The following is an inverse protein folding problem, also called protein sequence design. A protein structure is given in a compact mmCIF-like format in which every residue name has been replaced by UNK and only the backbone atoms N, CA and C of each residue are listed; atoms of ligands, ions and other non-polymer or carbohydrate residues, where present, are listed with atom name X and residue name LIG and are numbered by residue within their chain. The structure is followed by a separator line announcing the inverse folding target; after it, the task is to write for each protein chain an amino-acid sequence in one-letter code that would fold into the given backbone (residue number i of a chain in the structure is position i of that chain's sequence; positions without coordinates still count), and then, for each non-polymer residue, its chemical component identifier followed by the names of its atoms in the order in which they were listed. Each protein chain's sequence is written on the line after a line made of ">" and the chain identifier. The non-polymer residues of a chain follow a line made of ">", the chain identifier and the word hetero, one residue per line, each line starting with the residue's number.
data_IF_283594711768
#
_entry.id   IF_283594711768
#
_cell.length_a   1.000
_cell.length_b   1.000
_cell.length_c   1.000
_cell.angle_alpha   90.00
_cell.angle_beta   90.00
_cell.angle_gamma   90.00
#
_symmetry.space_group_name_H-M   'P 1'
#
loop_
_entity.id
_entity.type
_entity.pdbx_description
1 polymer ?
#
# COMPACT_ATOMS: atom_id res chain seq x y z
N UNK A 1 -9.07 13.64 -5.91
CA UNK A 1 -8.72 12.78 -6.89
C UNK A 1 -7.25 13.12 -7.70
N UNK A 2 -6.45 11.98 -6.77
CA UNK A 2 -4.64 12.28 -7.10
C UNK A 2 -5.01 11.62 -8.96
N UNK A 3 -5.15 11.48 -9.58
CA UNK A 3 -5.23 11.26 -11.29
C UNK A 3 -4.01 10.40 -11.01
N UNK A 4 -3.64 8.89 -11.86
CA UNK A 4 -2.23 8.15 -12.21
C UNK A 4 -1.74 9.17 -12.63
N UNK A 5 -0.71 10.07 -12.16
CA UNK A 5 0.17 10.88 -13.11
C UNK A 5 1.55 10.29 -12.41
N UNK A 6 1.54 9.66 -11.06
CA UNK A 6 2.86 8.64 -10.72
C UNK A 6 3.30 7.84 -11.62
N UNK A 7 4.54 7.81 -12.43
CA UNK A 7 4.69 6.99 -13.24
C UNK A 7 5.09 5.18 -12.78
N UNK A 8 5.79 5.90 -10.77
CA UNK A 8 5.77 4.78 -10.54
C UNK A 8 4.69 4.11 -9.91
N UNK A 9 3.18 4.74 -9.64
CA UNK A 9 1.91 3.90 -9.58
C UNK A 9 1.31 3.35 -11.03
N UNK A 10 1.76 3.77 -12.21
CA UNK A 10 1.43 3.65 -12.80
C UNK A 10 2.15 2.08 -13.39
N UNK A 11 3.36 1.85 -13.22
CA UNK A 11 3.92 0.51 -13.66
C UNK A 11 3.82 -0.51 -12.41
N UNK A 12 3.11 0.05 -11.67
CA UNK A 12 2.85 -1.28 -10.92
C UNK A 12 1.53 -1.93 -11.03
N UNK A 13 1.03 -0.82 -12.14
CA UNK A 13 -0.26 -1.85 -12.40
C UNK A 13 0.03 -3.01 -13.15
N UNK A 14 0.93 -3.09 -14.20
CA UNK A 14 1.77 -3.77 -15.13
C UNK A 14 2.39 -5.10 -14.27
N UNK A 15 3.43 -4.26 -13.99
CA UNK A 15 4.41 -5.47 -13.22
C UNK A 15 4.02 -5.25 -11.34
N UNK A 16 4.23 -6.52 -10.56
CA UNK A 16 3.45 -6.90 -9.56
C UNK A 16 5.10 -6.81 -8.54
N UNK A 17 6.59 -6.60 -9.24
CA UNK A 17 7.38 -6.88 -8.63
C UNK A 17 8.21 -5.07 -9.19
N UNK A 18 7.37 -4.05 -9.42
CA UNK A 18 7.71 -2.83 -9.50
C UNK A 18 8.30 -2.70 -8.09
N UNK A 19 9.45 -2.01 -8.21
CA UNK A 19 10.31 -1.58 -6.74
C UNK A 19 10.28 0.58 -6.65
N UNK A 20 9.43 0.73 -8.10
CA UNK A 20 9.96 2.37 -7.59
C UNK A 20 8.94 2.56 -6.86
N UNK A 21 8.93 3.60 -5.98
CA UNK A 21 8.30 4.62 -5.41
C UNK A 21 8.66 6.26 -5.02
N UNK A 22 7.46 6.87 -5.25
CA UNK A 22 8.05 8.56 -5.20
C UNK A 22 7.68 8.72 -3.31
N UNK A 23 8.57 10.05 -3.26
CA UNK A 23 8.02 10.44 -2.00
C UNK A 23 6.90 11.47 -2.04
N UNK A 24 6.44 11.73 -1.36
CA UNK A 24 4.76 12.38 -1.17
C UNK A 24 3.53 11.85 -2.02
N UNK A 25 3.88 10.64 -3.25
CA UNK A 25 2.56 10.30 -3.78
C UNK A 25 1.97 9.19 -2.88
N UNK A 26 0.89 9.70 -2.76
CA UNK A 26 -0.04 8.75 -2.03
C UNK A 26 -0.42 7.33 -2.21
N UNK A 27 0.13 7.08 -3.70
CA UNK A 27 -0.17 5.70 -3.94
C UNK A 27 1.25 4.92 -3.72
N UNK A 28 2.22 5.63 -4.31
CA UNK A 28 3.44 5.15 -3.68
C UNK A 28 3.89 4.53 -1.85
N UNK A 29 2.62 5.29 -1.35
CA UNK A 29 2.58 5.22 0.76
C UNK A 29 1.51 4.02 0.63
N UNK A 30 0.36 4.17 0.18
CA UNK A 30 0.05 2.73 -0.14
C UNK A 30 0.30 1.51 -0.21
N UNK A 31 0.77 1.77 -2.00
CA UNK A 31 1.74 -0.03 -2.05
C UNK A 31 3.19 -0.11 -1.42
N UNK A 32 4.08 0.92 -0.73
CA UNK A 32 4.85 0.50 0.44
C UNK A 32 4.45 -0.33 1.59
N UNK A 33 3.08 0.73 2.09
CA UNK A 33 2.38 -0.10 3.36
C UNK A 33 1.96 -1.19 3.11
N UNK A 34 1.16 -1.66 1.65
CA UNK A 34 0.91 -2.40 1.57
C UNK A 34 1.48 -4.23 1.52
N UNK A 35 3.06 -3.99 1.02
CA UNK A 35 3.75 -4.76 0.97
C UNK A 35 5.46 -4.48 2.47
N UNK A 36 4.74 -3.95 3.42
CA UNK A 36 5.51 -3.43 4.47
C UNK A 36 5.07 -4.69 6.09
N UNK A 37 5.94 -4.98 6.61
CA UNK A 37 5.83 -5.90 7.69
C UNK A 37 4.80 -5.48 8.55
N UNK A 38 4.71 -4.05 8.42
CA UNK A 38 3.64 -3.49 9.85
C UNK A 38 2.34 -4.23 9.26
N UNK A 39 1.82 -3.95 8.11
CA UNK A 39 0.69 -4.59 7.59
C UNK A 39 0.56 -5.82 7.58
N UNK A 40 1.65 -7.13 6.90
CA UNK A 40 1.63 -8.17 7.05
C UNK A 40 1.51 -8.83 9.03
N UNK A 41 2.35 -7.94 9.21
CA UNK A 41 1.78 -8.74 11.19
C UNK A 41 0.40 -7.80 11.76
N UNK A 42 -0.26 -7.08 10.83
CA UNK A 42 -1.46 -6.17 10.88
C UNK A 42 -2.55 -7.86 10.16
N UNK A 43 -2.28 -7.93 9.57
CA UNK A 43 -2.94 -8.83 8.84
C UNK A 43 -3.13 -10.39 9.25
N UNK A 44 -1.44 -11.23 9.88
CA UNK A 44 -1.99 -12.27 10.53
C UNK A 44 -2.33 -12.01 11.86
N UNK A 45 -2.79 -11.06 12.68
CA UNK A 45 -3.04 -10.92 13.64
C UNK A 45 -5.21 -10.92 13.43
N UNK A 46 -5.63 -10.72 12.34
CA UNK A 46 -6.56 -9.78 12.02
C UNK A 46 -7.39 -8.64 12.56
N UNK A 47 -6.02 -7.45 12.94
CA UNK A 47 -6.52 -6.37 13.77
C UNK A 47 -5.34 -5.51 13.24
N UNK A 48 -6.03 -4.18 13.00
CA UNK A 48 -5.04 -2.76 13.42
C UNK A 48 -3.97 -3.07 14.43
N UNK A 49 -3.00 -3.60 14.00
CA UNK A 49 -1.81 -3.44 15.23
C UNK A 49 -1.54 -2.27 15.68
N UNK A 50 -0.77 -2.31 16.68
CA UNK A 50 -0.41 -0.52 17.78
C UNK A 50 0.82 0.07 16.07
N UNK A 51 1.80 -0.87 15.85
CA UNK A 51 3.13 -0.80 14.94
C UNK A 51 1.70 0.11 13.20
N UNK A 52 1.11 -0.66 12.61
CA UNK A 52 0.48 -0.46 11.58
C UNK A 52 -0.38 0.79 11.99
N UNK A 53 -0.96 1.06 13.15
CA UNK A 53 -1.75 1.84 12.96
C UNK A 53 -0.35 3.84 13.57
N UNK A 54 0.76 3.22 14.01
CA UNK A 54 1.57 4.74 13.83
C UNK A 54 1.96 4.88 12.80
N UNK A 55 2.07 3.60 11.17
CA UNK A 55 2.21 3.76 10.18
C UNK A 55 1.15 4.78 8.99
N UNK A 56 0.01 4.04 9.70
CA UNK A 56 -0.99 4.86 9.15
C UNK A 56 -1.09 6.43 9.57
N UNK A 57 -1.18 6.56 10.54
CA UNK A 57 -1.41 8.06 11.20
C UNK A 57 -0.11 8.46 10.53
N UNK A 58 1.00 8.20 10.46
CA UNK A 58 2.14 8.95 9.96
C UNK A 58 1.77 9.11 8.46
N UNK A 59 1.44 8.40 8.10
CA UNK A 59 0.82 8.47 6.11
C UNK A 59 -0.41 9.22 6.00
N UNK A 60 -1.28 9.15 6.82
CA UNK A 60 -2.77 9.51 6.32
C UNK A 60 -3.06 10.57 7.29
N UNK A 61 -2.63 10.99 8.22
CA UNK A 61 -3.24 11.76 9.59
C UNK A 61 -4.19 10.44 10.51
N UNK A 62 -4.80 11.40 11.95
CA UNK A 62 -5.76 10.26 12.42
C UNK A 62 -6.87 10.21 12.00
N UNK A 63 -7.22 10.86 11.04
CA UNK A 63 -8.59 10.51 10.84
C UNK A 63 -9.08 9.89 9.63
N UNK A 64 -7.62 10.18 8.78
CA UNK A 64 -7.16 8.83 7.74
C UNK A 64 -6.67 7.73 8.06
N UNK A 65 -6.53 7.56 8.84
CA UNK A 65 -6.21 5.87 9.41
C UNK A 65 -7.20 5.01 9.15
N UNK A 66 -8.98 4.81 8.53
CA UNK A 66 -9.67 3.55 8.22
C UNK A 66 -9.33 3.56 6.84
N UNK A 67 -9.45 4.90 5.98
CA UNK A 67 -9.59 4.55 4.96
C UNK A 67 -8.03 4.83 4.07
N UNK A 68 -7.03 5.04 4.78
CA UNK A 68 -5.77 4.44 4.57
C UNK A 68 -5.77 2.79 4.19
N UNK A 69 -6.05 2.15 5.98
CA UNK A 69 -6.00 0.54 5.85
C UNK A 69 -6.95 0.21 5.11
N UNK A 70 -8.12 0.60 4.16
CA UNK A 70 -9.06 0.17 3.30
C UNK A 70 -8.23 0.62 1.90
N UNK A 71 -7.19 1.61 1.48
CA UNK A 71 -6.59 1.42 0.17
C UNK A 71 -5.43 0.75 0.42
N UNK A 72 -4.96 0.44 1.68
CA UNK A 72 -3.82 -0.62 1.49
C UNK A 72 -4.02 -1.83 1.42
N UNK A 73 -5.25 -2.51 2.14
CA UNK A 73 -5.66 -3.78 1.64
C UNK A 73 -6.46 -4.25 -0.06
N UNK A 74 -7.21 -2.92 -0.16
CA UNK A 74 -6.94 -2.95 -1.69
C UNK A 74 -6.37 -3.30 -2.43
N UNK A 75 -4.96 -2.08 -2.36
CA UNK A 75 -3.61 -2.35 -2.94
C UNK A 75 -3.21 -3.73 -2.45
N UNK A 76 -2.89 -4.61 -1.62
CA UNK A 76 -2.46 -5.79 -1.57
C UNK A 76 -3.32 -6.82 -2.30
N UNK A 77 -4.55 -6.88 -2.11
CA UNK A 77 -5.64 -7.86 -2.93
C UNK A 77 -5.08 -7.28 -4.44
N UNK A 78 -5.12 -6.17 -4.95
CA UNK A 78 -4.78 -6.20 -6.84
C UNK A 78 -3.47 -6.92 -6.39
N UNK A 79 -2.24 -6.75 -5.21
CA UNK A 79 -0.58 -7.12 -5.93
C UNK A 79 -0.85 -8.61 -5.95
N UNK A 80 -2.01 -9.31 -5.34
CA UNK A 80 -2.51 -11.16 -5.13
C UNK A 80 -2.83 -11.34 -6.33
N UNK A 81 -3.63 -10.80 -6.44
CA UNK A 81 -4.58 -11.01 -7.73
C UNK A 81 -3.69 -11.04 -8.86
N UNK A 82 -2.48 -9.97 -8.89
CA UNK A 82 -1.56 -10.06 -10.20
C UNK A 82 -0.74 -11.48 -10.23
N UNK A 83 -0.53 -12.43 -11.78
CA UNK A 83 -0.14 -13.32 -11.97
C UNK A 83 1.18 -12.79 -12.12
N UNK A 84 1.65 -13.78 -11.29
CA UNK A 84 3.77 -13.15 -11.34
C UNK A 84 3.59 -13.71 -12.92
N UNK A 85 4.32 -12.27 -13.68
CA UNK A 85 4.74 -12.17 -14.63
C UNK A 85 6.69 -13.12 -14.83
N UNK A 86 6.07 -14.51 -14.29
CA UNK A 86 7.31 -15.02 -14.27
C UNK A 86 8.10 -15.73 -15.46
N UNK A 87 9.44 -15.90 -15.86
CA UNK A 87 9.95 -16.07 -16.83
C UNK A 87 10.39 -15.18 -17.65
#
# INVERSE_FOLDING_TARGET
>A
MSTITCPDCAQAQTSKHWGGFRAHCTGCTVRALATGPAFWESRCASQITPGYRAALVSAFGEDGVQAGHQAVKTEYERNQAMKSTGS
#
